data_IF_625573086903
#
_entry.id   IF_625573086903
#
_cell.length_a   1.000
_cell.length_b   1.000
_cell.length_c   1.000
_cell.angle_alpha   90.00
_cell.angle_beta   90.00
_cell.angle_gamma   90.00
#
_symmetry.space_group_name_H-M   'P 1'
#
loop_
_entity.id
_entity.type
_entity.pdbx_description
1 polymer ?
#
# COMPACT_ATOMS: atom_id res chain seq x y z
N UNK A 1 -2.09 -4.77 -8.44
CA UNK A 1 -0.55 -5.28 -7.66
C UNK A 1 0.58 -5.84 -8.65
N UNK A 2 0.23 -5.56 -9.80
CA UNK A 2 1.59 -5.63 -10.38
C UNK A 2 2.97 -4.91 -10.33
N UNK A 3 2.77 -3.60 -9.98
CA UNK A 3 3.85 -2.58 -9.82
C UNK A 3 4.61 -2.60 -8.51
N UNK A 4 3.78 -3.48 -7.38
CA UNK A 4 4.18 -3.57 -6.52
C UNK A 4 5.14 -4.72 -6.36
N UNK A 5 4.29 -5.86 -6.87
CA UNK A 5 5.07 -7.47 -7.17
C UNK A 5 6.59 -7.52 -7.82
N UNK A 6 6.44 -6.60 -8.94
CA UNK A 6 8.06 -6.68 -9.23
C UNK A 6 8.48 -5.51 -8.88
N UNK A 7 8.32 -4.84 -7.57
CA UNK A 7 9.38 -4.43 -6.99
C UNK A 7 9.53 -2.83 -7.23
N UNK A 8 9.06 -2.44 -8.16
CA UNK A 8 9.13 -1.26 -9.35
C UNK A 8 8.49 0.07 -8.11
N UNK A 9 7.67 0.19 -7.54
CA UNK A 9 7.34 0.91 -6.30
C UNK A 9 7.88 2.26 -6.42
N UNK A 10 9.38 2.17 -6.32
CA UNK A 10 9.95 3.30 -6.09
C UNK A 10 10.18 4.49 -7.06
N UNK A 11 9.26 3.68 -8.16
CA UNK A 11 9.62 4.65 -10.18
C UNK A 11 8.31 5.54 -9.70
N UNK A 12 7.19 5.37 -8.62
CA UNK A 12 5.52 5.86 -8.52
C UNK A 12 5.69 5.81 -6.97
N UNK A 13 5.44 7.51 -7.27
CA UNK A 13 5.58 7.93 -5.88
C UNK A 13 4.30 7.17 -5.01
N UNK A 14 5.04 6.19 -3.22
CA UNK A 14 4.11 5.29 -2.81
C UNK A 14 3.24 5.78 -1.52
N UNK A 15 2.04 6.65 -1.77
CA UNK A 15 1.61 7.63 -0.33
C UNK A 15 0.60 6.30 -0.17
N UNK A 16 0.59 5.06 -0.02
CA UNK A 16 -0.25 3.75 0.03
C UNK A 16 -1.17 3.77 0.78
N UNK A 17 -1.76 4.92 2.14
CA UNK A 17 -2.19 4.83 3.35
C UNK A 17 -3.77 4.50 2.85
N UNK A 18 -4.40 4.30 1.71
CA UNK A 18 -5.98 4.29 1.47
C UNK A 18 -5.59 3.30 0.13
N UNK A 19 -6.94 2.55 -0.01
CA UNK A 19 -7.00 2.11 -1.09
C UNK A 19 -7.12 2.67 -2.44
N UNK A 20 -7.69 3.97 -2.48
CA UNK A 20 -7.62 4.93 -3.69
C UNK A 20 -5.83 5.65 -3.89
N UNK A 21 -4.83 5.38 -3.03
CA UNK A 21 -3.61 5.34 -3.49
C UNK A 21 -3.12 4.33 -4.46
N UNK A 22 -3.29 2.76 -4.20
CA UNK A 22 -3.39 1.54 -5.69
C UNK A 22 -3.73 2.12 -6.72
N UNK A 23 -5.31 2.90 -6.57
CA UNK A 23 -5.79 3.17 -8.31
C UNK A 23 -4.41 4.22 -8.66
N UNK A 24 -4.03 5.20 -7.97
CA UNK A 24 -3.58 6.54 -8.20
C UNK A 24 -1.68 5.60 -9.01
N UNK A 25 -1.33 4.85 -8.04
CA UNK A 25 -0.23 4.06 -8.61
C UNK A 25 -0.04 2.99 -10.16
N UNK A 26 -1.51 2.95 -10.13
CA UNK A 26 -1.14 1.84 -11.55
C UNK A 26 -1.42 2.59 -11.93
N UNK A 27 -2.50 4.12 -12.46
CA UNK A 27 -2.54 4.86 -13.17
C UNK A 27 -1.75 5.70 -13.94
N UNK A 28 -0.37 6.16 -12.48
CA UNK A 28 0.95 6.71 -12.73
C UNK A 28 1.52 5.54 -13.63
N UNK A 29 1.59 4.46 -13.57
CA UNK A 29 2.24 3.84 -14.61
C UNK A 29 2.04 3.24 -15.35
N UNK A 30 0.52 3.18 -16.28
CA UNK A 30 -0.28 3.57 -17.28
C UNK A 30 0.48 4.96 -17.63
N UNK A 31 0.28 5.50 -17.02
CA UNK A 31 0.87 7.15 -18.07
C UNK A 31 2.09 7.28 -18.56
N UNK A 32 2.88 6.19 -17.66
CA UNK A 32 4.38 5.95 -17.50
C UNK A 32 4.63 4.92 -19.01
N UNK A 33 3.74 4.10 -19.15
CA UNK A 33 4.22 3.15 -20.05
C UNK A 33 3.62 3.89 -21.48
N UNK A 34 2.71 5.12 -21.49
CA UNK A 34 1.93 5.37 -22.70
C UNK A 34 3.12 6.54 -23.00
N UNK A 35 3.68 7.04 -22.20
CA UNK A 35 4.18 8.31 -22.55
C UNK A 35 6.00 8.40 -21.97
N UNK A 36 6.38 7.03 -21.63
CA UNK A 36 8.02 7.25 -21.42
C UNK A 36 8.06 5.72 -22.17
N UNK A 37 7.09 4.58 -23.07
CA UNK A 37 7.71 3.52 -23.63
C UNK A 37 8.07 2.37 -22.18
N UNK A 38 7.58 2.58 -20.89
CA UNK A 38 7.47 1.63 -19.67
C UNK A 38 6.79 0.29 -20.69
N UNK A 39 7.28 -0.88 -20.02
CA UNK A 39 6.94 -2.37 -20.08
C UNK A 39 5.27 -1.81 -19.43
N UNK A 40 3.97 -2.28 -20.54
CA UNK A 40 2.93 -2.93 -19.69
C UNK A 40 2.86 -3.97 -18.65
N UNK A 41 3.02 -4.34 -17.59
CA UNK A 41 2.80 -5.22 -16.68
C UNK A 41 1.54 -5.99 -16.79
N UNK A 42 1.65 -6.91 -16.96
CA UNK A 42 0.39 -7.67 -16.59
C UNK A 42 -0.92 -7.84 -15.53
N UNK A 43 -2.11 -7.48 -15.62
CA UNK A 43 -2.64 -7.02 -14.76
C UNK A 43 -2.57 -8.33 -13.55
N UNK A 44 -2.87 -7.83 -12.86
CA UNK A 44 -2.53 -9.14 -11.31
C UNK A 44 -3.95 -8.83 -10.70
N UNK A 45 -4.44 -9.83 -10.16
CA UNK A 45 -6.00 -9.82 -9.70
C UNK A 45 -6.00 -8.96 -8.28
N UNK A 46 -6.85 -8.42 -8.09
CA UNK A 46 -6.57 -7.89 -6.00
C UNK A 46 -6.10 -9.25 -5.25
N UNK A 47 -5.43 -8.78 -4.95
CA UNK A 47 -4.37 -9.51 -3.80
C UNK A 47 -5.71 -10.38 -2.50
N UNK A 48 -6.02 -11.17 -2.24
CA UNK A 48 -6.46 -11.49 -0.89
C UNK A 48 -6.24 -10.75 0.53
N UNK A 49 -4.73 -10.75 0.20
CA UNK A 49 -3.91 -10.08 1.65
C UNK A 49 -4.05 -8.60 1.34
N UNK A 50 -3.87 -7.38 1.86
CA UNK A 50 -3.14 -6.44 1.65
C UNK A 50 -1.33 -6.45 2.35
N UNK A 51 -0.70 -5.88 1.18
CA UNK A 51 0.87 -6.13 1.37
C UNK A 51 0.69 -4.81 2.87
N UNK A 52 1.96 -5.36 3.03
CA UNK A 52 2.45 -4.15 4.49
C UNK A 52 2.46 -2.83 4.31
N UNK A 53 2.33 -2.03 4.97
CA UNK A 53 3.48 -1.13 5.82
C UNK A 53 4.30 -0.63 5.07
N UNK A 54 4.54 0.41 4.33
CA UNK A 54 5.74 1.09 3.65
C UNK A 54 5.72 3.05 3.90
N UNK A 55 6.63 2.95 5.02
CA UNK A 55 6.31 4.30 5.42
C UNK A 55 7.42 4.81 5.00
N UNK A 56 7.06 6.62 4.21
CA UNK A 56 8.26 7.19 3.52
C UNK A 56 9.58 7.57 4.97
N UNK A 57 9.38 7.45 5.95
CA UNK A 57 10.41 7.45 6.97
C UNK A 57 10.23 6.90 8.65
N UNK A 58 10.63 6.18 8.91
CA UNK A 58 10.54 6.28 10.68
C UNK A 58 9.54 6.69 11.05
N UNK A 59 10.08 8.22 11.02
CA UNK A 59 8.74 9.06 11.95
C UNK A 59 7.58 9.29 11.43
N UNK A 60 7.14 8.78 10.26
CA UNK A 60 5.90 8.80 9.78
C UNK A 60 5.55 6.91 10.04
N UNK A 61 6.11 6.30 10.16
CA UNK A 61 5.77 4.88 10.88
C UNK A 61 5.63 4.94 11.96
N UNK A 62 6.10 5.80 13.21
CA UNK A 62 5.70 6.30 14.20
C UNK A 62 4.66 6.84 14.48
N UNK A 63 4.73 8.33 13.73
CA UNK A 63 3.37 8.49 13.78
C UNK A 63 1.83 8.25 13.61
N UNK A 64 2.41 7.15 12.52
CA UNK A 64 1.07 6.11 11.97
C UNK A 64 0.48 5.25 13.41
N UNK A 65 1.36 4.74 14.00
CA UNK A 65 1.26 3.75 14.60
C UNK A 65 0.73 4.29 15.99
N UNK A 66 1.45 5.45 16.31
CA UNK A 66 1.20 5.90 17.89
C UNK A 66 -0.26 6.89 17.57
N UNK A 67 -0.67 7.13 16.25
CA UNK A 67 -2.06 7.89 16.67
C UNK A 67 -2.96 6.88 16.98
N UNK A 68 -2.97 5.35 16.83
CA UNK A 68 -3.80 4.18 17.47
C UNK A 68 -3.81 3.91 18.78
N UNK A 69 -4.24 4.81 19.56
CA UNK A 69 -4.51 5.31 20.63
C UNK A 69 -5.61 4.04 21.52
N UNK A 70 -5.56 2.99 21.82
CA UNK A 70 -5.74 1.86 22.36
C UNK A 70 -5.57 2.41 24.03
N UNK A 71 -6.61 3.21 24.70
CA UNK A 71 -6.63 3.25 26.01
C UNK A 71 -7.11 2.52 26.88
N UNK A 72 -7.45 1.49 26.51
CA UNK A 72 -7.89 -0.14 27.28
C UNK A 72 -8.07 -1.10 26.56
N UNK A 73 -7.05 -1.98 26.59
CA UNK A 73 -6.79 -3.25 25.65
C UNK A 73 -8.16 -4.36 26.65
N UNK A 74 -9.26 -5.27 26.34
CA UNK A 74 -10.07 -5.92 27.32
C UNK A 74 -10.62 -7.35 26.46
N UNK A 75 -9.46 -8.26 27.02
CA UNK A 75 -10.19 -9.60 26.35
C UNK A 75 -11.33 -10.05 27.51
N UNK A 76 -12.74 -10.37 26.33
CA UNK A 76 -13.61 -11.20 27.10
C UNK A 76 -13.57 -12.59 26.85
N UNK A 77 -13.74 -13.12 27.62
CA UNK A 77 -13.54 -15.11 27.33
C UNK A 77 -15.21 -15.34 27.56
N UNK A 78 -15.35 -15.67 26.41
CA UNK A 78 -17.23 -16.55 26.18
C UNK A 78 -16.93 -17.23 26.61
N UNK A 79 -17.69 -17.48 27.71
CA UNK A 79 -18.50 -19.56 27.95
C UNK A 79 -19.23 -19.80 27.53
N UNK A 80 -19.01 -21.00 26.83
CA UNK A 80 -19.94 -21.76 25.88
C UNK A 80 -21.33 -22.14 27.63
#
# INVERSE_FOLDING_TARGET
MAVLLVGLRRQVDPHWFRGLSYLKIGLRWLKGVVNKGRLLLTPVPLLPLDPQPCFASHQAKSDYYDQIWFSRIRSLQCRT
#
